data_IF_878388746055
#
_entry.id   IF_878388746055
#
_cell.length_a   1.000
_cell.length_b   1.000
_cell.length_c   1.000
_cell.angle_alpha   90.00
_cell.angle_beta   90.00
_cell.angle_gamma   90.00
#
_symmetry.space_group_name_H-M   'P 1'
#
loop_
_entity.id
_entity.type
_entity.pdbx_description
1 polymer ?
#
# COMPACT_ATOMS: atom_id res chain seq x y z
N UNK A 1 -2.68 -2.37 13.77
CA UNK A 1 -1.88 -2.41 12.79
C UNK A 1 -2.22 -0.03 12.56
N UNK A 2 -3.88 0.20 12.38
CA UNK A 2 -4.14 1.51 12.20
C UNK A 2 -2.57 2.13 13.53
N UNK A 3 -2.71 1.16 14.83
CA UNK A 3 -2.05 2.53 16.04
C UNK A 3 -0.73 2.21 15.29
N UNK A 4 -0.04 1.46 14.84
CA UNK A 4 1.88 1.33 14.13
C UNK A 4 1.33 2.38 13.36
N UNK A 5 0.80 2.91 12.21
CA UNK A 5 0.79 3.49 10.98
C UNK A 5 0.69 5.15 11.60
N UNK A 6 -0.24 5.41 13.10
CA UNK A 6 0.02 6.67 13.11
C UNK A 6 0.84 7.31 14.03
N UNK A 7 1.58 6.11 14.62
CA UNK A 7 3.12 6.11 15.56
C UNK A 7 3.92 6.56 14.37
N UNK A 8 4.12 5.92 13.19
CA UNK A 8 5.33 5.75 12.39
C UNK A 8 4.80 7.06 10.67
N UNK A 9 3.60 7.84 11.41
CA UNK A 9 3.76 8.91 9.85
C UNK A 9 4.77 9.09 9.18
N UNK A 10 5.95 9.72 10.28
CA UNK A 10 6.86 10.44 9.86
C UNK A 10 8.61 9.52 9.11
N UNK A 11 7.87 8.23 9.28
CA UNK A 11 8.74 7.65 9.20
C UNK A 11 8.69 6.90 7.67
N UNK A 12 9.87 6.63 6.82
CA UNK A 12 9.57 6.01 5.08
C UNK A 12 8.79 5.11 5.62
N UNK A 13 7.99 4.54 4.17
CA UNK A 13 7.11 3.22 4.29
C UNK A 13 8.27 2.50 3.57
N UNK A 14 8.52 1.54 4.31
CA UNK A 14 9.42 0.14 3.63
C UNK A 14 8.51 -1.23 3.68
N UNK A 15 9.48 -2.08 2.88
CA UNK A 15 9.07 -3.39 2.72
C UNK A 15 8.65 -4.02 4.59
N UNK A 16 9.74 -3.87 5.08
CA UNK A 16 9.84 -4.54 6.39
C UNK A 16 8.21 -3.79 7.16
N UNK A 17 7.94 -2.78 7.30
CA UNK A 17 6.67 -2.30 7.52
C UNK A 17 4.98 -2.61 7.02
N UNK A 18 5.25 -3.21 6.06
CA UNK A 18 4.08 -3.58 5.18
C UNK A 18 4.02 -5.05 5.37
N UNK A 19 5.16 -5.36 5.99
CA UNK A 19 5.21 -7.20 6.29
C UNK A 19 4.94 -7.29 7.59
N UNK A 20 4.71 -6.14 8.80
CA UNK A 20 4.57 -5.98 9.68
C UNK A 20 2.88 -5.80 10.42
N UNK A 21 2.83 -5.13 9.18
CA UNK A 21 1.11 -4.48 8.71
C UNK A 21 0.11 -5.93 8.56
N UNK A 22 0.71 -6.58 7.24
CA UNK A 22 0.75 -7.78 6.69
C UNK A 22 -0.08 -8.38 8.16
N UNK A 23 1.29 -9.20 8.48
CA UNK A 23 1.33 -9.94 9.68
C UNK A 23 0.34 -9.55 11.37
N UNK A 24 0.21 -8.42 11.66
CA UNK A 24 -0.94 -7.48 12.04
C UNK A 24 -2.60 -8.23 11.79
N UNK A 25 -2.80 -7.95 9.89
CA UNK A 25 -3.83 -8.08 9.95
C UNK A 25 -4.23 -9.86 9.25
N UNK A 26 -3.28 -10.82 9.42
CA UNK A 26 -3.66 -11.87 9.58
C UNK A 26 -3.36 -12.59 10.48
N UNK A 27 -2.89 -11.93 12.07
CA UNK A 27 -2.98 -12.81 12.81
C UNK A 27 -4.32 -13.67 13.40
N UNK A 28 -3.97 -14.79 13.64
CA UNK A 28 -4.77 -16.29 13.56
C UNK A 28 -6.00 -16.55 12.25
N UNK A 29 -5.05 -16.33 11.40
CA UNK A 29 -5.49 -17.18 9.60
C UNK A 29 -4.88 -18.33 10.03
N UNK A 30 -5.49 -19.15 9.02
CA UNK A 30 -4.19 -20.41 9.00
C UNK A 30 -4.49 -20.80 7.45
N UNK A 31 -5.60 -20.43 6.70
CA UNK A 31 -5.46 -20.69 5.44
C UNK A 31 -5.48 -19.85 4.28
N UNK A 32 -4.11 -18.74 5.05
CA UNK A 32 -2.93 -18.70 3.91
C UNK A 32 -1.32 -19.01 3.60
N UNK A 33 -1.11 -18.88 2.81
CA UNK A 33 0.45 -19.63 2.72
C UNK A 33 1.47 -18.99 3.18
N UNK A 34 1.09 -17.19 2.23
CA UNK A 34 2.01 -16.56 2.50
C UNK A 34 1.43 -15.07 3.48
N UNK A 35 2.56 -15.73 5.19
CA UNK A 35 1.48 -13.97 5.50
C UNK A 35 3.20 -13.15 6.07
N UNK A 36 3.42 -12.31 6.19
CA UNK A 36 4.17 -11.94 6.11
C UNK A 36 5.47 -11.34 5.03
N UNK A 37 5.35 -12.31 3.97
CA UNK A 37 5.61 -12.07 2.60
C UNK A 37 4.84 -11.81 1.73
N UNK A 38 5.85 -11.27 0.16
CA UNK A 38 4.78 -11.53 -0.94
C UNK A 38 4.28 -12.65 -1.29
N UNK A 39 3.23 -12.76 -2.20
CA UNK A 39 2.19 -13.84 -2.67
C UNK A 39 3.62 -14.95 -3.29
N UNK A 40 3.73 -15.78 -3.35
CA UNK A 40 4.38 -16.90 -3.88
C UNK A 40 3.86 -17.89 -5.10
N UNK A 41 2.49 -18.01 -5.01
CA UNK A 41 1.68 -18.43 -5.92
C UNK A 41 2.09 -18.42 -7.63
N UNK A 42 2.04 -19.46 -8.28
CA UNK A 42 2.46 -19.73 -9.48
C UNK A 42 1.28 -19.03 -10.51
N UNK A 43 -0.36 -19.17 -9.75
CA UNK A 43 -1.64 -18.69 -10.92
C UNK A 43 -1.42 -17.42 -10.77
N UNK A 44 -1.85 -16.76 -11.87
CA UNK A 44 -2.47 -15.03 -11.99
C UNK A 44 -3.11 -14.60 -10.51
N UNK A 45 -2.88 -13.80 -9.81
CA UNK A 45 -3.86 -13.14 -9.43
C UNK A 45 -5.37 -12.39 -9.81
N UNK A 46 -5.93 -12.37 -9.87
CA UNK A 46 -6.62 -11.48 -10.81
C UNK A 46 -7.88 -10.72 -9.51
N UNK A 47 -7.86 -9.57 -9.99
CA UNK A 47 -8.68 -8.34 -9.31
C UNK A 47 -9.86 -8.81 -9.91
N UNK A 48 -11.14 -9.28 -9.29
CA UNK A 48 -12.39 -9.76 -9.74
C UNK A 48 -13.50 -8.39 -9.08
N UNK A 49 -14.27 -8.71 -9.58
CA UNK A 49 -16.19 -8.40 -8.33
C UNK A 49 -16.74 -9.00 -9.21
N UNK A 50 -17.80 -9.12 -8.53
CA UNK A 50 -19.38 -9.96 -8.30
C UNK A 50 -18.80 -11.46 -7.96
N UNK A 51 -20.75 -12.39 -7.39
CA UNK A 51 -20.43 -13.70 -6.67
C UNK A 51 -19.81 -14.44 -7.56
N UNK A 52 -18.94 -15.43 -7.08
CA UNK A 52 -18.28 -16.85 -7.21
C UNK A 52 -18.55 -16.77 -8.64
N UNK A 53 -19.97 -17.35 -8.73
CA UNK A 53 -20.64 -17.84 -9.70
C UNK A 53 -20.97 -16.58 -11.35
N UNK A 54 -20.61 -15.19 -11.02
CA UNK A 54 -20.69 -14.45 -12.07
C UNK A 54 -19.32 -13.55 -11.65
N UNK A 55 -17.90 -13.76 -11.48
CA UNK A 55 -16.73 -13.21 -10.98
C UNK A 55 -16.54 -12.35 -12.52
N UNK A 56 -16.64 -11.17 -12.64
CA UNK A 56 -15.75 -10.00 -13.77
C UNK A 56 -14.43 -9.89 -13.51
N UNK A 57 -13.86 -10.80 -14.18
CA UNK A 57 -12.18 -9.65 -14.23
C UNK A 57 -12.19 -8.57 -14.28
N UNK A 58 -11.67 -7.73 -13.35
CA UNK A 58 -11.36 -6.38 -14.48
C UNK A 58 -9.44 -5.92 -14.45
N UNK A 59 -8.88 -6.49 -14.11
CA UNK A 59 -7.21 -6.56 -14.25
C UNK A 59 -6.68 -7.95 -13.48
N UNK A 60 -5.43 -8.27 -14.19
CA UNK A 60 -4.73 -9.65 -13.84
C UNK A 60 -3.31 -8.58 -13.20
N UNK A 61 -3.38 -8.77 -12.22
CA UNK A 61 -2.02 -8.34 -11.06
C UNK A 61 -0.55 -9.29 -11.78
N UNK A 62 0.93 -8.20 -11.76
CA UNK A 62 2.01 -8.99 -12.02
C UNK A 62 2.02 -10.22 -11.70
N UNK A 63 2.90 -10.93 -12.39
CA UNK A 63 3.09 -12.80 -11.93
C UNK A 63 4.30 -12.31 -10.47
N UNK A 64 3.81 -13.20 -9.91
CA UNK A 64 4.72 -13.42 -7.96
C UNK A 64 5.75 -13.13 -8.35
N UNK A 65 6.41 -13.63 -9.18
CA UNK A 65 8.06 -13.67 -9.38
C UNK A 65 8.45 -11.71 -9.69
N UNK A 66 7.83 -11.24 -10.18
CA UNK A 66 7.65 -9.95 -10.43
C UNK A 66 7.38 -9.17 -9.43
N UNK A 67 6.39 -9.05 -8.35
CA UNK A 67 5.98 -8.54 -7.52
C UNK A 67 7.50 -7.92 -6.93
N UNK A 68 8.40 -8.34 -6.33
CA UNK A 68 9.22 -8.17 -5.66
C UNK A 68 10.00 -7.33 -6.19
N UNK A 69 10.12 -6.58 -7.37
CA UNK A 69 10.75 -5.91 -8.37
C UNK A 69 9.99 -4.56 -8.52
N UNK A 70 8.53 -4.64 -8.36
CA UNK A 70 7.26 -4.02 -8.82
C UNK A 70 7.25 -3.10 -7.16
N UNK A 71 7.53 -3.68 -5.96
CA UNK A 71 7.16 -3.44 -4.62
C UNK A 71 8.24 -2.35 -4.42
N UNK A 72 9.41 -3.02 -4.77
CA UNK A 72 10.88 -1.89 -4.94
C UNK A 72 10.90 -1.12 -5.37
N UNK A 73 10.40 -0.77 -6.79
CA UNK A 73 10.02 0.35 -7.90
C UNK A 73 9.29 1.63 -7.14
N UNK A 74 8.17 1.03 -6.30
CA UNK A 74 6.82 1.77 -5.80
C UNK A 74 6.89 2.60 -4.41
N UNK A 75 7.94 1.61 -3.41
CA UNK A 75 9.02 1.86 -2.22
C UNK A 75 9.44 3.18 -2.43
N UNK A 76 10.41 2.93 -4.00
CA UNK A 76 11.45 3.93 -4.13
C UNK A 76 10.90 5.39 -4.56
N UNK A 77 9.82 5.03 -5.47
CA UNK A 77 8.82 6.16 -5.81
C UNK A 77 8.08 6.93 -4.31
N UNK A 78 7.61 5.87 -3.90
CA UNK A 78 6.78 6.86 -2.06
C UNK A 78 7.68 7.10 -1.05
N UNK A 79 9.04 7.13 -1.12
CA UNK A 79 9.89 7.50 -0.33
C UNK A 79 10.51 9.00 -1.03
N UNK A 80 10.26 9.52 -2.03
CA UNK A 80 11.04 10.48 -2.98
C UNK A 80 9.58 11.28 -3.50
N UNK A 81 8.91 11.92 -2.43
CA UNK A 81 7.88 12.40 -3.14
C UNK A 81 8.10 13.90 -4.20
N UNK A 82 7.57 13.80 -5.18
CA UNK A 82 7.51 15.30 -5.97
C UNK A 82 7.39 15.84 -5.62
N UNK A 83 7.23 17.77 -5.55
CA UNK A 83 7.42 18.73 -5.13
C UNK A 83 6.01 19.60 -5.41
N UNK A 84 5.66 18.97 -6.97
CA UNK A 84 4.24 19.49 -7.25
C UNK A 84 3.31 18.59 -7.17
N UNK A 85 3.29 17.39 -6.61
CA UNK A 85 1.99 16.90 -6.25
C UNK A 85 1.54 17.30 -4.95
N UNK A 86 -0.24 17.07 -5.26
CA UNK A 86 -1.01 17.32 -4.20
C UNK A 86 -0.78 16.22 -3.28
N UNK A 87 -1.34 16.45 -1.86
CA UNK A 87 -1.47 15.29 -0.97
C UNK A 87 -2.92 14.25 -1.55
N UNK A 88 -3.92 14.35 -1.57
CA UNK A 88 -4.82 14.00 -2.48
C UNK A 88 -4.24 12.84 -3.32
N UNK A 89 -3.57 13.76 -4.50
CA UNK A 89 -3.12 13.13 -5.69
C UNK A 89 -2.02 11.95 -5.22
N UNK A 90 -0.99 12.47 -4.29
CA UNK A 90 -0.30 11.48 -3.86
C UNK A 90 -0.70 10.00 -3.20
N UNK A 91 -1.62 10.64 -2.64
CA UNK A 91 -2.26 8.86 -1.49
C UNK A 91 -2.99 8.51 -2.32
N UNK A 92 -4.29 9.01 -3.50
CA UNK A 92 -4.46 8.23 -4.61
C UNK A 92 -3.84 7.45 -5.38
N UNK A 93 -2.48 8.38 -6.09
CA UNK A 93 -1.58 6.94 -6.69
C UNK A 93 -0.96 5.64 -5.86
N UNK A 94 -1.01 6.44 -4.76
CA UNK A 94 -0.45 5.60 -3.99
C UNK A 94 -0.87 3.87 -4.01
N UNK A 95 -2.08 4.59 -3.33
CA UNK A 95 -3.47 3.54 -3.48
C UNK A 95 -3.74 2.38 -4.81
N UNK A 96 -4.07 3.35 -5.72
CA UNK A 96 -4.25 2.70 -6.94
C UNK A 96 -2.79 1.67 -7.38
N UNK A 97 -1.72 2.25 -7.30
CA UNK A 97 -0.69 1.47 -7.52
C UNK A 97 -0.07 0.75 -6.54
N UNK A 98 -0.43 0.71 -5.65
CA UNK A 98 0.18 -0.62 -4.76
C UNK A 98 -1.40 -1.89 -5.04
N UNK A 99 -2.57 -1.61 -5.24
CA UNK A 99 -3.64 -2.15 -5.20
C UNK A 99 -3.56 -3.04 -7.03
N UNK A 100 -2.74 -2.39 -8.11
CA UNK A 100 -2.14 -2.53 -8.82
C UNK A 100 -1.27 -4.12 -9.01
N UNK A 101 -0.54 -3.54 -8.37
CA UNK A 101 0.61 -4.48 -8.10
C UNK A 101 0.19 -5.90 -6.85
N UNK A 102 -0.66 -6.02 -5.86
CA UNK A 102 -1.37 -6.28 -5.47
C UNK A 102 -0.73 -7.82 -4.54
N UNK A 103 0.17 -7.21 -3.81
CA UNK A 103 1.65 -8.12 -3.03
C UNK A 103 1.64 -9.09 -2.43
N UNK A 104 0.14 -9.10 -1.81
CA UNK A 104 0.46 -10.18 -1.06
C UNK A 104 -0.92 -11.02 -1.14
N UNK A 105 -1.31 -12.17 -0.21
CA UNK A 105 -2.03 -13.34 -0.73
C UNK A 105 -3.63 -12.72 -0.38
N UNK A 106 -3.83 -12.18 0.86
CA UNK A 106 -5.24 -11.17 1.44
C UNK A 106 -4.45 -9.78 1.91
N UNK A 107 -5.88 -8.92 2.45
CA UNK A 107 -5.48 -7.77 2.85
C UNK A 107 -4.89 -6.62 2.28
N UNK A 108 -4.70 -7.05 0.51
CA UNK A 108 -4.06 -5.58 -0.31
C UNK A 108 -5.17 -4.31 0.30
N UNK A 109 -6.05 -4.55 -0.04
CA UNK A 109 -7.39 -3.11 0.20
C UNK A 109 -7.34 -2.87 1.64
N UNK A 110 -6.40 -3.61 2.79
CA UNK A 110 -6.55 -2.83 4.05
C UNK A 110 -5.26 -1.86 4.22
N UNK A 111 -3.79 -2.89 3.36
CA UNK A 111 -3.12 -2.19 3.62
C UNK A 111 -2.75 -0.87 2.80
N UNK A 112 -3.34 -0.83 1.65
CA UNK A 112 -3.34 0.36 0.37
C UNK A 112 -4.45 1.38 0.64
N UNK A 113 -5.58 1.21 2.15
CA UNK A 113 -5.93 2.19 2.37
C UNK A 113 -4.78 3.02 3.18
N UNK A 114 -4.30 1.81 4.50
CA UNK A 114 -3.10 2.68 5.29
C UNK A 114 -2.29 2.89 4.66
N UNK A 115 -1.63 2.83 3.69
CA UNK A 115 -0.77 3.54 2.34
C UNK A 115 -1.44 4.97 2.26
N UNK A 116 -2.73 4.80 1.70
CA UNK A 116 -3.31 6.43 1.50
C UNK A 116 -3.41 7.17 2.14
N UNK A 117 -3.49 6.55 3.49
CA UNK A 117 -3.79 7.68 4.51
C UNK A 117 -2.41 8.02 5.23
N UNK A 118 -1.29 7.36 5.33
CA UNK A 118 0.10 7.43 5.47
C UNK A 118 0.10 8.77 4.74
N UNK A 119 0.11 8.51 3.20
CA UNK A 119 0.72 9.55 2.58
C UNK A 119 0.23 10.99 2.33
N UNK A 120 -1.55 10.88 2.82
CA UNK A 120 -2.20 12.13 3.02
C UNK A 120 -1.52 12.43 4.10
N UNK A 121 -1.59 11.93 5.51
CA UNK A 121 -1.11 12.26 6.51
C UNK A 121 -0.06 13.03 6.59
N UNK A 122 1.13 12.60 5.63
CA UNK A 122 2.66 13.46 5.19
C UNK A 122 2.27 14.44 4.73
N UNK A 123 1.30 14.64 3.79
CA UNK A 123 0.97 15.79 2.94
C UNK A 123 0.83 17.15 3.71
N UNK A 124 -0.30 17.05 5.10
CA UNK A 124 -1.19 17.85 5.41
C UNK A 124 -0.28 18.36 7.10
N UNK A 125 0.78 17.46 7.21
CA UNK A 125 1.99 17.80 8.27
C UNK A 125 2.68 18.78 7.61
N UNK A 126 3.20 18.71 6.36
CA UNK A 126 4.23 19.34 5.34
C UNK A 126 3.70 21.04 5.31
N UNK A 127 2.09 20.75 4.73
CA UNK A 127 1.19 22.15 4.75
C UNK A 127 1.15 22.89 5.99
N UNK A 128 1.02 22.02 7.17
CA UNK A 128 0.94 22.33 8.52
C UNK A 128 1.86 23.08 8.83
N UNK A 129 3.61 23.20 8.33
CA UNK A 129 4.67 23.43 8.38
C UNK A 129 4.71 24.88 7.50
N UNK A 130 4.82 24.97 6.31
CA UNK A 130 4.72 25.99 5.52
C UNK A 130 3.50 26.99 5.97
N UNK A 131 2.28 27.27 6.75
CA UNK A 131 1.62 27.89 6.73
C UNK A 131 2.13 29.05 7.74
N UNK A 132 2.86 28.28 8.93
CA UNK A 132 3.64 29.12 10.21
C UNK A 132 4.53 30.20 9.23
N UNK A 133 5.25 30.05 8.54
CA UNK A 133 6.36 30.63 7.89
C UNK A 133 5.99 31.81 6.91
N UNK A 134 4.34 32.01 6.78
CA UNK A 134 4.14 33.17 5.43
C UNK A 134 4.02 34.29 6.41
N UNK A 135 3.95 34.79 7.99
CA UNK A 135 3.80 35.96 8.34
C UNK A 135 4.43 36.56 9.01
N UNK A 136 5.73 36.66 8.26
CA UNK A 136 6.88 37.81 8.90
C UNK A 136 7.19 38.56 7.68
#
# INVERSE_FOLDING_TARGET
MMVKLYQSIAEPLTETMLFDWHKMLMNGRRDLDDIDSYRSHAESMQIVSGPDYNRKIHYEAPPSQNVASEMSTFLDWFITPEKNISAITRAAIAHLWFESIHPFEDGNGRIGRAIAEKALAQGVSVAASHGVLSTG
#
